data_IF_594221759444
#
_entry.id   IF_594221759444
#
_cell.length_a   1.000
_cell.length_b   1.000
_cell.length_c   1.000
_cell.angle_alpha   90.00
_cell.angle_beta   90.00
_cell.angle_gamma   90.00
#
_symmetry.space_group_name_H-M   'P 1'
#
loop_
_entity.id
_entity.type
_entity.pdbx_description
1 polymer ?
#
# COMPACT_ATOMS: atom_id res chain seq x y z
N UNK A 1 4.28 -9.48 -21.11
CA UNK A 1 4.28 -10.88 -21.05
C UNK A 1 4.41 -10.85 -19.11
N UNK A 2 3.99 -10.50 -18.57
CA UNK A 2 3.62 -10.58 -17.10
C UNK A 2 2.45 -10.89 -16.93
N UNK A 3 2.63 -11.59 -15.93
CA UNK A 3 1.48 -12.81 -15.25
C UNK A 3 1.37 -14.22 -15.96
N UNK A 4 1.98 -14.37 -17.34
CA UNK A 4 2.50 -15.67 -17.96
C UNK A 4 3.27 -17.03 -16.93
N UNK A 5 4.46 -15.77 -16.71
CA UNK A 5 5.66 -17.16 -15.81
C UNK A 5 4.74 -16.66 -14.24
N UNK A 6 4.62 -17.40 -13.60
CA UNK A 6 4.61 -17.63 -12.08
C UNK A 6 5.69 -18.29 -11.59
N UNK A 7 6.91 -17.32 -11.32
CA UNK A 7 8.24 -17.91 -10.51
C UNK A 7 8.52 -18.07 -9.92
N UNK A 8 7.64 -18.14 -8.50
CA UNK A 8 7.27 -18.12 -7.24
C UNK A 8 6.30 -19.85 -6.82
N UNK A 9 5.51 -20.06 -8.08
CA UNK A 9 4.80 -20.92 -7.77
C UNK A 9 5.70 -22.38 -9.07
N UNK A 10 6.34 -22.75 -7.96
CA UNK A 10 7.66 -23.73 -8.51
C UNK A 10 6.86 -25.34 -8.88
N UNK A 11 5.33 -25.38 -8.13
CA UNK A 11 4.72 -26.74 -8.25
C UNK A 11 3.99 -26.95 -9.27
N UNK A 12 3.95 -28.14 -9.58
CA UNK A 12 3.04 -28.34 -11.22
C UNK A 12 1.45 -28.50 -10.30
N UNK A 13 1.08 -28.74 -9.67
CA UNK A 13 -0.49 -28.30 -8.75
C UNK A 13 -1.10 -26.98 -8.72
N UNK A 14 0.14 -26.31 -8.26
CA UNK A 14 -0.08 -24.64 -8.32
C UNK A 14 -0.31 -23.92 -9.39
N UNK A 15 0.75 -24.27 -10.26
CA UNK A 15 0.76 -24.12 -11.81
C UNK A 15 -0.88 -24.38 -12.25
N UNK A 16 -1.26 -25.26 -12.81
CA UNK A 16 -2.26 -26.39 -13.03
C UNK A 16 -3.99 -25.54 -12.47
N UNK A 17 -3.58 -25.01 -11.04
CA UNK A 17 -4.75 -24.82 -10.57
C UNK A 17 -4.94 -22.99 -10.40
N UNK A 18 -3.87 -22.58 -10.95
CA UNK A 18 -3.73 -21.03 -10.75
C UNK A 18 -3.53 -20.53 -9.20
N UNK A 19 -3.27 -21.10 -8.34
CA UNK A 19 -3.05 -20.74 -7.21
C UNK A 19 -1.61 -20.99 -6.46
N UNK A 20 -1.20 -20.29 -5.25
CA UNK A 20 -0.34 -20.51 -4.33
C UNK A 20 -0.70 -21.48 -3.19
N UNK A 21 -0.24 -22.30 -3.11
CA UNK A 21 -0.51 -23.56 -2.10
C UNK A 21 0.62 -23.76 -0.47
N UNK A 22 1.57 -23.33 -1.29
CA UNK A 22 2.96 -23.15 -0.73
C UNK A 22 3.76 -21.61 -0.54
N UNK A 23 4.15 -21.26 1.00
CA UNK A 23 4.91 -20.46 0.99
C UNK A 23 6.44 -20.22 0.34
N UNK A 24 6.75 -19.40 -0.49
CA UNK A 24 8.18 -19.11 -1.46
C UNK A 24 8.72 -17.80 -1.43
N UNK A 25 10.13 -18.01 -1.20
CA UNK A 25 10.77 -17.10 -0.69
C UNK A 25 11.94 -16.52 -1.72
N UNK A 26 12.39 -15.45 -2.18
CA UNK A 26 13.02 -14.83 -2.80
C UNK A 26 13.47 -13.50 -2.57
N UNK A 27 14.77 -13.67 -2.17
CA UNK A 27 15.53 -12.50 -2.13
C UNK A 27 16.01 -11.66 -3.20
N UNK A 28 15.93 -10.01 -3.51
CA UNK A 28 16.11 -8.98 -4.43
C UNK A 28 16.67 -8.05 -3.64
N UNK A 29 17.61 -7.88 -5.14
CA UNK A 29 18.71 -6.87 -3.93
C UNK A 29 18.92 -6.13 -5.53
N UNK A 30 18.52 -4.45 -4.47
CA UNK A 30 18.52 -3.26 -5.12
C UNK A 30 19.61 -2.40 -4.80
N UNK A 31 19.91 -1.82 -5.51
CA UNK A 31 20.55 -0.78 -5.79
C UNK A 31 19.63 0.74 -6.01
N UNK A 32 19.32 1.60 -5.22
CA UNK A 32 18.77 3.07 -5.44
C UNK A 32 19.57 4.01 -4.95
N UNK A 33 19.66 4.61 -6.30
CA UNK A 33 20.14 6.06 -6.36
C UNK A 33 19.10 7.08 -5.62
N UNK A 34 19.83 8.10 -4.42
CA UNK A 34 18.86 9.19 -3.71
C UNK A 34 19.97 10.00 -3.51
N UNK A 35 19.04 11.19 -4.79
CA UNK A 35 19.60 12.62 -4.31
C UNK A 35 19.43 12.69 -2.77
N UNK A 36 20.44 13.04 -2.19
CA UNK A 36 20.66 13.62 -1.06
C UNK A 36 19.30 15.42 -1.00
N UNK A 37 19.10 15.59 -0.04
CA UNK A 37 17.58 16.58 -0.31
C UNK A 37 19.18 17.91 0.07
N UNK A 38 18.68 18.69 -1.43
CA UNK A 38 19.32 19.86 -1.71
C UNK A 38 20.86 19.97 -2.03
N UNK A 39 21.80 18.74 -2.28
CA UNK A 39 22.83 18.72 -2.62
C UNK A 39 23.03 17.76 -3.58
N UNK A 40 23.83 17.73 -4.87
CA UNK A 40 24.09 17.62 -6.21
C UNK A 40 24.78 15.73 -6.13
N UNK A 41 25.31 15.89 -4.64
CA UNK A 41 25.63 14.08 -4.59
C UNK A 41 24.67 13.08 -4.49
N UNK A 42 24.85 12.43 -5.17
CA UNK A 42 23.67 11.20 -5.16
C UNK A 42 24.53 10.26 -4.49
N UNK A 43 23.68 9.81 -3.08
CA UNK A 43 23.97 8.16 -2.53
C UNK A 43 23.25 7.16 -2.90
N UNK A 44 24.16 6.35 -3.08
CA UNK A 44 23.41 4.96 -3.86
C UNK A 44 23.69 4.16 -2.79
N UNK A 45 22.21 3.63 -2.34
CA UNK A 45 22.36 3.08 -0.69
C UNK A 45 21.60 1.37 -1.83
N UNK A 46 22.21 0.94 -0.98
CA UNK A 46 22.06 -0.81 -1.36
C UNK A 46 21.08 -1.70 -0.26
N UNK A 47 20.27 -2.35 -1.08
CA UNK A 47 19.22 -3.11 0.01
C UNK A 47 19.03 -3.94 -0.60
N UNK A 48 18.96 -5.35 0.65
CA UNK A 48 18.64 -6.57 0.25
C UNK A 48 17.27 -7.31 0.58
N UNK A 49 16.05 -7.03 -0.02
CA UNK A 49 14.62 -7.31 0.27
C UNK A 49 14.38 -8.36 -0.05
N UNK A 50 13.96 -9.50 1.33
CA UNK A 50 13.89 -10.78 1.18
C UNK A 50 11.78 -10.82 1.38
N UNK A 51 11.15 -11.33 0.15
CA UNK A 51 10.17 -11.27 0.16
C UNK A 51 9.83 -12.85 -0.26
N UNK A 52 8.64 -12.95 0.99
CA UNK A 52 8.17 -14.27 0.99
C UNK A 52 6.72 -13.93 0.61
N UNK A 53 6.41 -14.81 -0.53
CA UNK A 53 5.28 -15.19 -1.35
C UNK A 53 4.32 -16.06 -0.46
N UNK A 54 3.09 -15.60 -0.07
CA UNK A 54 2.40 -16.40 0.78
C UNK A 54 0.77 -16.82 0.11
N UNK A 55 0.12 -17.83 0.20
CA UNK A 55 -0.95 -18.18 -0.17
C UNK A 55 -2.02 -17.39 -0.12
N UNK A 56 -3.20 -16.90 -0.74
CA UNK A 56 -4.41 -16.34 -0.68
C UNK A 56 -5.63 -16.71 -0.55
N UNK A 57 -5.28 -18.07 -0.83
CA UNK A 57 -6.93 -18.44 -0.45
C UNK A 57 -7.05 -19.14 1.55
N UNK A 58 -8.06 -18.88 2.13
CA UNK A 58 -8.28 -19.20 3.76
C UNK A 58 -7.99 -20.81 3.81
N UNK A 59 -8.34 -21.63 3.52
CA UNK A 59 -7.83 -23.09 3.85
C UNK A 59 -5.93 -22.87 3.74
N UNK A 60 -5.20 -22.39 3.58
CA UNK A 60 -4.45 -22.59 3.92
C UNK A 60 -3.30 -20.95 4.79
N UNK A 61 -4.55 -20.52 6.02
CA UNK A 61 -4.11 -19.72 6.59
C UNK A 61 -2.70 -19.94 7.29
N UNK A 62 -2.57 -21.42 7.56
CA UNK A 62 -1.49 -21.63 8.83
C UNK A 62 -0.57 -20.86 8.38
N UNK A 63 0.08 -20.97 6.87
CA UNK A 63 1.01 -20.54 5.83
C UNK A 63 1.35 -19.13 5.98
N UNK A 64 0.16 -19.13 5.98
CA UNK A 64 -0.01 -16.81 6.11
C UNK A 64 0.44 -16.63 7.30
N UNK A 65 -0.20 -17.21 8.54
CA UNK A 65 0.35 -16.92 9.93
C UNK A 65 1.60 -17.50 9.90
N UNK A 66 2.29 -18.63 9.48
CA UNK A 66 3.98 -18.27 9.44
C UNK A 66 4.96 -17.72 8.77
N UNK A 67 4.47 -17.37 7.38
CA UNK A 67 4.98 -16.33 6.80
C UNK A 67 5.14 -15.04 7.26
N UNK A 68 3.96 -14.50 8.02
CA UNK A 68 3.95 -13.62 8.40
C UNK A 68 4.74 -12.86 9.74
N UNK A 69 5.16 -14.03 10.83
CA UNK A 69 5.68 -14.05 11.99
C UNK A 69 7.17 -14.08 11.83
N UNK A 70 7.11 -14.72 10.40
CA UNK A 70 8.72 -14.29 9.65
C UNK A 70 9.07 -13.28 9.07
N UNK A 71 8.80 -12.18 8.59
CA UNK A 71 8.53 -10.99 8.19
C UNK A 71 8.58 -9.92 8.92
N UNK A 72 9.43 -8.73 8.62
CA UNK A 72 9.63 -7.40 9.41
C UNK A 72 8.09 -6.30 8.78
N UNK A 73 7.65 -7.28 7.77
CA UNK A 73 5.85 -6.35 7.24
C UNK A 73 5.65 -7.33 6.51
N UNK A 74 4.25 -6.47 5.79
CA UNK A 74 3.59 -7.16 4.78
C UNK A 74 3.14 -6.55 3.69
N UNK A 75 2.86 -6.47 2.54
CA UNK A 75 2.27 -5.94 1.61
C UNK A 75 0.83 -6.46 1.62
N UNK A 76 0.17 -5.66 1.51
CA UNK A 76 -1.68 -6.27 0.96
C UNK A 76 -2.00 -5.56 -0.06
N UNK A 77 -1.72 -6.92 -1.42
CA UNK A 77 -2.43 -6.80 -2.66
C UNK A 77 -4.08 -6.47 -2.81
N UNK A 78 -4.71 -5.38 -2.66
CA UNK A 78 -5.99 -5.78 -3.12
C UNK A 78 -6.09 -5.59 -4.90
N UNK A 79 -7.21 -6.91 -5.76
CA UNK A 79 -7.72 -6.48 -6.44
C UNK A 79 -8.79 -5.40 -6.70
N UNK A 80 -8.43 -4.48 -7.62
CA UNK A 80 -9.30 -3.41 -8.40
C UNK A 80 -9.61 -3.57 -9.35
N UNK A 81 -11.01 -4.47 -9.47
CA UNK A 81 -11.95 -5.07 -10.79
C UNK A 81 -11.86 -3.84 -11.38
N UNK A 82 -11.69 -3.41 -12.42
CA UNK A 82 -12.33 -2.43 -13.49
C UNK A 82 -12.66 -2.79 -14.48
N UNK A 83 -13.79 -3.05 -14.36
CA UNK A 83 -15.01 -3.01 -15.52
C UNK A 83 -14.70 -1.89 -16.23
N UNK A 84 -14.99 -2.23 -17.62
CA UNK A 84 -14.13 -1.50 -18.55
C UNK A 84 -15.12 -0.14 -18.82
N UNK A 85 -15.60 0.52 -17.97
CA UNK A 85 -16.43 1.40 -18.63
C UNK A 85 -16.90 2.71 -17.64
N UNK A 86 -15.74 2.68 -15.97
CA UNK A 86 -16.05 3.80 -15.03
C UNK A 86 -15.24 5.30 -16.17
N UNK A 87 -15.98 6.09 -15.64
CA UNK A 87 -15.33 7.60 -15.53
C UNK A 87 -13.79 7.97 -14.84
N UNK A 88 -13.04 8.17 -15.30
CA UNK A 88 -11.90 8.84 -13.90
C UNK A 88 -13.02 9.09 -13.13
N UNK A 89 -14.03 9.95 -12.34
CA UNK A 89 -14.13 10.29 -11.02
C UNK A 89 -14.97 8.78 -10.13
N UNK A 90 -15.80 8.07 -11.44
CA UNK A 90 -16.41 6.80 -10.70
C UNK A 90 -14.67 5.79 -10.28
N UNK A 91 -13.97 5.54 -10.68
CA UNK A 91 -12.84 4.95 -10.89
C UNK A 91 -12.22 5.76 -9.48
N UNK A 92 -12.06 6.90 -9.27
CA UNK A 92 -11.56 7.14 -8.03
C UNK A 92 -12.19 6.64 -6.71
N UNK A 93 -13.35 7.31 -7.21
CA UNK A 93 -14.59 6.98 -5.81
C UNK A 93 -14.88 5.46 -5.57
N UNK A 94 -14.42 4.70 -6.48
CA UNK A 94 -14.21 2.66 -6.37
C UNK A 94 -13.04 2.81 -5.76
N UNK A 95 -11.87 3.28 -5.94
CA UNK A 95 -10.78 3.09 -5.34
C UNK A 95 -10.24 3.49 -3.77
N UNK A 96 -11.31 4.50 -3.84
CA UNK A 96 -11.42 5.27 -2.68
C UNK A 96 -11.90 4.76 -1.45
N UNK A 97 -12.87 3.73 -1.60
CA UNK A 97 -14.31 2.98 -1.19
C UNK A 97 -13.17 1.52 -1.33
N UNK A 98 -12.43 1.45 -1.72
CA UNK A 98 -11.55 -0.10 -2.06
C UNK A 98 -10.55 0.01 -0.44
N UNK A 99 -9.95 1.29 -0.72
CA UNK A 99 -8.95 1.77 0.62
C UNK A 99 -9.83 1.91 1.73
N UNK A 100 -10.92 2.16 1.93
CA UNK A 100 -11.73 2.24 3.15
C UNK A 100 -12.24 1.18 3.54
N UNK A 101 -12.58 0.04 2.65
CA UNK A 101 -13.08 -0.97 3.50
C UNK A 101 -11.46 -1.69 4.20
N UNK A 102 -10.60 -1.58 3.23
CA UNK A 102 -8.65 -2.07 4.06
C UNK A 102 -8.83 -1.48 5.09
N UNK A 103 -8.75 -0.04 5.01
CA UNK A 103 -8.67 0.40 6.76
C UNK A 103 -9.90 -0.01 7.62
N UNK A 104 -10.89 -0.20 7.41
CA UNK A 104 -11.91 -0.90 8.26
C UNK A 104 -11.71 -2.00 8.92
N UNK A 105 -11.33 -2.92 7.91
CA UNK A 105 -10.94 -4.09 8.26
C UNK A 105 -9.40 -4.34 9.42
N UNK A 106 -8.82 -3.14 9.02
CA UNK A 106 -7.42 -3.22 9.51
C UNK A 106 -7.35 -2.57 10.64
N UNK A 107 -8.89 -1.53 11.29
CA UNK A 107 -9.06 -0.93 12.32
C UNK A 107 -9.94 -1.96 13.30
N UNK A 108 -10.62 -3.17 12.65
CA UNK A 108 -11.46 -4.03 13.58
C UNK A 108 -10.44 -4.84 13.82
N UNK A 109 -8.95 -5.01 13.58
CA UNK A 109 -7.79 -5.93 14.17
C UNK A 109 -7.81 -5.28 14.95
N UNK A 110 -7.02 -4.21 14.82
CA UNK A 110 -6.59 -3.23 16.14
C UNK A 110 -7.43 -2.91 17.27
N UNK A 111 -8.64 -3.01 16.97
CA UNK A 111 -9.79 -2.70 18.28
C UNK A 111 -9.90 -4.13 18.44
N UNK A 112 -9.57 -5.37 18.17
CA UNK A 112 -9.39 -6.73 18.61
C UNK A 112 -8.69 -6.79 19.90
N UNK A 113 -7.02 -6.13 19.25
CA UNK A 113 -6.00 -6.72 19.90
C UNK A 113 -5.82 -5.18 21.02
N UNK A 114 -6.84 -4.40 20.85
CA UNK A 114 -6.82 -3.48 22.33
C UNK A 114 -7.76 -3.39 23.27
N UNK A 115 -8.24 -4.26 22.76
CA UNK A 115 -9.87 -5.10 23.75
C UNK A 115 -9.04 -6.31 24.10
N UNK A 116 -8.32 -7.11 23.95
CA UNK A 116 -7.15 -8.24 24.42
C UNK A 116 -5.91 -8.00 25.62
N UNK A 117 -5.43 -6.63 24.77
CA UNK A 117 -3.97 -5.92 25.88
C UNK A 117 -4.80 -5.44 26.84
N UNK A 118 -6.16 -4.95 26.86
CA UNK A 118 -6.88 -3.93 28.07
C UNK A 118 -7.62 -5.15 28.92
N UNK A 119 -7.71 -5.91 28.86
CA UNK A 119 -8.23 -7.60 29.55
C UNK A 119 -7.41 -8.10 30.23
N UNK A 120 -5.98 -8.25 29.31
CA UNK A 120 -4.55 -8.88 30.08
C UNK A 120 -4.37 -7.66 31.11
N UNK A 121 -3.97 -6.66 30.67
CA UNK A 121 -4.12 -5.59 31.49
C UNK A 121 -4.95 -5.75 33.12
N UNK A 122 -5.72 -5.76 32.64
CA UNK A 122 -7.07 -6.08 33.94
C UNK A 122 -6.53 -7.01 34.80
N UNK A 123 -6.44 -8.10 34.03
CA UNK A 123 -6.37 -9.39 34.79
C UNK A 123 -4.80 -9.54 35.55
N UNK A 124 -3.82 -8.72 35.30
CA UNK A 124 -2.33 -8.88 35.72
C UNK A 124 -2.56 -8.41 37.03
N UNK A 125 -3.61 -7.36 37.48
CA UNK A 125 -3.07 -6.87 39.06
C UNK A 125 -2.66 -5.75 39.42
N UNK A 126 -1.74 -5.17 38.11
CA UNK A 126 -0.50 -4.11 37.97
C UNK A 126 -1.39 -2.99 38.41
N UNK A 127 -0.46 -2.39 39.01
CA UNK A 127 -0.96 -0.67 39.44
C UNK A 127 -0.74 0.46 38.29
N UNK A 128 0.61 -0.06 37.66
CA UNK A 128 1.23 0.11 35.86
C UNK A 128 -0.04 1.10 35.36
N UNK A 129 0.08 2.17 34.66
CA UNK A 129 -1.08 2.84 33.89
C UNK A 129 -1.47 1.96 32.47
N UNK A 130 -2.61 1.92 32.28
CA UNK A 130 -2.61 1.38 30.88
C UNK A 130 -2.01 1.91 29.74
N UNK A 131 -1.22 1.82 28.85
CA UNK A 131 -0.59 2.68 27.92
C UNK A 131 -1.30 2.38 26.71
N UNK A 132 -2.18 3.23 25.88
CA UNK A 132 -2.88 3.01 24.63
C UNK A 132 -2.23 2.95 23.38
N UNK A 133 -1.92 1.83 22.89
CA UNK A 133 -1.38 1.94 21.58
C UNK A 133 -1.86 2.83 20.29
N UNK A 134 -0.93 3.35 19.71
CA UNK A 134 -1.55 4.52 18.60
C UNK A 134 -1.61 3.31 17.30
N UNK A 135 -2.72 4.02 17.14
CA UNK A 135 -3.23 3.42 15.02
C UNK A 135 -2.61 4.56 14.31
N UNK A 136 -2.24 5.65 14.12
CA UNK A 136 -2.12 6.64 13.25
C UNK A 136 -1.26 6.03 11.91
N UNK A 137 -0.29 5.33 12.57
CA UNK A 137 0.95 4.65 10.98
C UNK A 137 0.42 3.24 10.68
N UNK A 138 -1.44 2.97 10.88
CA UNK A 138 -1.55 1.55 10.33
C UNK A 138 -2.19 1.90 8.69
N UNK A 139 -3.13 2.80 9.44
CA UNK A 139 -3.82 3.43 7.99
C UNK A 139 -3.50 3.44 6.38
N UNK A 140 -4.21 3.47 5.36
CA UNK A 140 -3.71 3.35 4.32
C UNK A 140 -4.25 4.96 4.03
N UNK A 141 -3.11 5.69 3.18
CA UNK A 141 -4.05 6.92 2.75
C UNK A 141 -2.64 7.32 1.47
N UNK A 142 -3.46 7.12 0.27
CA UNK A 142 -2.43 7.46 -0.88
C UNK A 142 -1.67 8.94 -0.83
N UNK A 143 -1.85 10.22 0.00
CA UNK A 143 -1.20 10.63 0.10
C UNK A 143 0.41 10.57 1.61
N UNK A 144 -0.11 9.94 1.72
CA UNK A 144 1.04 9.48 2.79
C UNK A 144 2.03 8.61 2.23
N UNK A 145 1.77 8.06 1.02
CA UNK A 145 2.77 7.17 -0.20
C UNK A 145 2.94 5.72 0.58
N UNK A 146 1.98 5.49 1.60
CA UNK A 146 1.69 4.29 1.90
C UNK A 146 0.37 2.92 1.01
N UNK A 147 0.14 3.87 -0.20
CA UNK A 147 -0.51 3.05 -1.48
C UNK A 147 0.37 3.09 -2.71
N UNK A 148 0.16 2.42 -3.37
CA UNK A 148 0.99 2.26 -4.47
C UNK A 148 -0.21 1.53 -5.59
N UNK A 149 -0.70 2.18 -6.67
CA UNK A 149 -1.32 1.77 -7.79
C UNK A 149 -0.21 0.75 -8.50
N UNK A 150 -0.90 -0.54 -9.52
CA UNK A 150 -0.36 -1.11 -10.01
C UNK A 150 -0.63 -2.10 -11.12
N UNK A 151 -0.56 -2.06 -12.18
CA UNK A 151 -0.64 -3.16 -13.26
C UNK A 151 0.01 -4.38 -13.30
N UNK A 152 0.41 -5.52 -12.67
CA UNK A 152 1.09 -6.79 -13.21
C UNK A 152 0.91 -6.82 -14.59
N UNK A 153 -0.21 -7.16 -15.13
CA UNK A 153 -0.18 -6.79 -16.59
C UNK A 153 0.57 -6.60 -17.22
N UNK A 154 0.32 -5.13 -17.72
CA UNK A 154 1.09 -3.96 -17.92
C UNK A 154 2.60 -4.10 -17.56
N UNK A 155 2.92 -4.19 -16.15
CA UNK A 155 4.60 -4.02 -15.40
C UNK A 155 4.76 -2.52 -14.87
N UNK A 156 3.63 -1.86 -14.97
CA UNK A 156 4.09 -0.51 -14.14
C UNK A 156 3.49 -0.30 -12.83
N UNK A 157 3.82 0.54 -12.20
CA UNK A 157 3.35 0.64 -10.67
C UNK A 157 4.00 2.21 -10.33
N UNK A 158 2.96 2.72 -9.72
CA UNK A 158 3.02 4.25 -8.96
C UNK A 158 2.90 4.62 -8.07
N UNK A 159 3.37 5.20 -7.15
CA UNK A 159 2.88 6.11 -6.00
C UNK A 159 2.78 7.68 -5.88
N UNK A 160 1.45 8.25 -5.33
CA UNK A 160 1.24 9.66 -6.00
C UNK A 160 2.80 10.25 -5.81
N UNK A 161 3.73 10.03 -5.31
CA UNK A 161 5.31 10.97 -5.06
C UNK A 161 5.84 10.72 -6.16
N UNK A 162 5.43 9.41 -6.76
CA UNK A 162 5.94 9.09 -8.17
C UNK A 162 5.43 9.61 -9.53
N UNK A 163 4.08 9.63 -8.84
CA UNK A 163 3.53 11.22 -9.97
C UNK A 163 3.59 11.92 -10.26
N UNK A 164 3.77 12.57 -8.94
CA UNK A 164 3.95 14.10 -8.73
C UNK A 164 5.59 14.50 -9.60
N UNK A 165 6.70 13.51 -9.00
CA UNK A 165 8.04 13.94 -9.89
C UNK A 165 7.81 13.98 -11.33
N UNK A 166 6.81 12.94 -11.53
CA UNK A 166 7.07 12.67 -13.50
C UNK A 166 6.11 14.30 -13.90
N UNK A 167 5.26 14.72 -12.91
CA UNK A 167 4.21 15.59 -14.05
C UNK A 167 4.45 17.02 -12.98
N UNK A 168 5.80 17.26 -12.34
CA UNK A 168 6.07 18.63 -11.76
C UNK A 168 6.50 19.45 -12.72
N UNK A 169 7.48 18.95 -13.77
CA UNK A 169 7.47 20.13 -15.14
C UNK A 169 6.55 20.07 -15.79
N UNK A 170 5.70 19.75 -15.94
CA UNK A 170 4.89 19.83 -16.85
C UNK A 170 3.52 20.96 -16.31
N UNK A 171 3.09 20.59 -15.16
CA UNK A 171 2.19 21.28 -14.59
C UNK A 171 2.75 22.51 -13.63
N UNK A 172 3.84 22.86 -13.63
CA UNK A 172 4.29 23.98 -13.33
C UNK A 172 3.97 24.60 -11.67
N UNK A 173 4.31 23.16 -10.97
CA UNK A 173 3.60 23.33 -9.77
C UNK A 173 4.74 22.11 -8.98
N UNK A 174 4.68 23.12 -7.18
CA UNK A 174 6.34 21.83 -6.89
C UNK A 174 5.43 20.88 -6.13
N UNK A 175 6.95 19.80 -6.41
CA UNK A 175 6.84 18.25 -5.85
C UNK A 175 5.45 18.25 -4.43
N UNK A 176 5.57 19.28 -3.27
CA UNK A 176 5.37 19.14 -1.99
C UNK A 176 3.83 19.60 -2.49
N UNK A 177 3.26 20.25 -3.75
CA UNK A 177 1.95 20.87 -3.48
C UNK A 177 1.11 19.98 -4.16
N UNK A 178 1.74 19.17 -5.26
CA UNK A 178 1.33 18.03 -6.30
C UNK A 178 0.76 16.64 -5.27
N UNK A 179 2.32 16.39 -4.19
CA UNK A 179 2.24 15.50 -3.82
C UNK A 179 1.41 14.85 -2.46
N UNK A 180 0.30 16.30 -2.34
CA UNK A 180 -0.77 16.67 -1.31
C UNK A 180 -1.97 16.80 -1.90
N UNK A 181 -2.09 16.87 -3.21
CA UNK A 181 -3.71 17.28 -3.76
C UNK A 181 -3.23 16.36 -4.94
N UNK A 182 -2.84 15.33 -5.38
CA UNK A 182 -3.24 13.96 -6.47
C UNK A 182 -3.90 13.31 -6.22
N UNK A 183 -4.28 13.59 -4.85
CA UNK A 183 -5.20 12.55 -4.47
C UNK A 183 -6.46 13.12 -3.40
N UNK A 184 -7.61 13.01 -2.84
CA UNK A 184 -8.82 13.44 -2.19
C UNK A 184 -9.05 14.58 -3.46
N UNK A 185 -9.99 15.59 -3.01
CA UNK A 185 -11.36 16.45 -3.57
C UNK A 185 -10.42 17.68 -4.00
N UNK A 186 -9.56 17.64 -5.47
CA UNK A 186 -9.06 18.68 -5.58
C UNK A 186 -9.12 18.54 -7.00
N UNK A 187 -9.16 19.98 -7.39
CA UNK A 187 -9.51 20.65 -9.43
C UNK A 187 -8.40 21.05 -9.60
N UNK A 188 -8.18 21.07 -10.75
CA UNK A 188 -6.75 21.86 -11.57
C UNK A 188 -7.37 22.55 -12.29
N UNK A 189 -7.14 23.51 -12.09
CA UNK A 189 -7.10 25.15 -12.72
C UNK A 189 -6.21 25.24 -13.49
N UNK A 190 -6.24 24.93 -14.71
CA UNK A 190 -5.18 25.09 -15.71
C UNK A 190 -5.07 26.30 -16.48
N UNK A 191 -6.08 27.16 -16.36
CA UNK A 191 -5.72 28.43 -17.00
C UNK A 191 -5.56 29.53 -15.94
N UNK A 192 -5.89 28.89 -14.64
CA UNK A 192 -5.40 29.81 -13.79
C UNK A 192 -4.26 29.66 -12.96
N UNK A 193 -3.69 28.22 -13.56
CA UNK A 193 -2.72 27.45 -12.97
C UNK A 193 -2.72 27.25 -11.22
N UNK A 194 -4.39 27.07 -10.79
CA UNK A 194 -4.45 26.84 -9.51
C UNK A 194 -5.05 25.65 -9.04
N UNK A 195 -4.83 24.90 -8.16
CA UNK A 195 -5.41 23.92 -7.47
C UNK A 195 -6.41 24.60 -6.64
N UNK A 196 -7.85 23.93 -6.61
CA UNK A 196 -8.65 24.42 -5.76
C UNK A 196 -9.53 23.03 -5.50
N UNK A 197 -9.85 23.03 -3.76
CA UNK A 197 -10.13 22.42 -3.15
C UNK A 197 -11.57 22.49 -3.34
N UNK A 198 -12.35 21.09 -3.52
CA UNK A 198 -13.78 20.98 -3.88
C UNK A 198 -14.82 21.46 -2.74
N UNK A 199 -15.51 22.34 -2.55
CA UNK A 199 -16.01 23.31 -1.60
C UNK A 199 -17.47 22.55 -1.43
N UNK A 200 -17.87 21.48 -1.02
CA UNK A 200 -18.53 20.87 0.01
C UNK A 200 -19.37 21.80 -0.27
N UNK A 201 -20.72 21.93 -0.90
CA UNK A 201 -21.89 23.17 -0.57
C UNK A 201 -22.32 21.81 0.62
N UNK A 202 -22.68 22.97 1.50
CA UNK A 202 -23.33 22.20 2.55
C UNK A 202 -25.00 22.30 1.96
#
# INVERSE_FOLDING_TARGET
MAGKIRYLDSREDEQLRGITMESSAISLYFKVMRRKNDSEESETKEHLINLIDSPGHIDFSAEVSTASRLCDGAVVLVDVVEEWKLSPLEAYQHISKVIEQVNSIIGSFFAGERMEDDMIWRESGTTEEFIEKSDKDLYFTPELNNVIFASAVDGWAFSINTFAKIYLAKLGFSHAVLSKTLWGDFYLDMKNKKIIPEIKKN
#
